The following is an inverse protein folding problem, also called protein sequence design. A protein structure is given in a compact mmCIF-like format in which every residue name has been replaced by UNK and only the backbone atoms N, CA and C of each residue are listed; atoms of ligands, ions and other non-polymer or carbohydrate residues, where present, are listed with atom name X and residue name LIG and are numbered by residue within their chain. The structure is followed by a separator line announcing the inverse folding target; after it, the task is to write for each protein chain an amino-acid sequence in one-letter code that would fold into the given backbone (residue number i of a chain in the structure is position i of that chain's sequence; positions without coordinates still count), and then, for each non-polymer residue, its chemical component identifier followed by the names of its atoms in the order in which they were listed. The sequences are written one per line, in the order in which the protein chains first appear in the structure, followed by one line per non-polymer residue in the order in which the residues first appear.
data_IF_316163368393
#
_entry.id   IF_316163368393
#
_cell.length_a   1.000
_cell.length_b   1.000
_cell.length_c   1.000
_cell.angle_alpha   90.00
_cell.angle_beta   90.00
_cell.angle_gamma   90.00
#
_symmetry.space_group_name_H-M   'P 1'
#
loop_
_entity.id
_entity.type
_entity.pdbx_description
1 polymer ?
#
# COMPACT_ATOMS: atom_id res chain seq x y z
N UNK A 1 -20.41 -35.34 -18.08
CA UNK A 1 -19.87 -35.64 -16.72
C UNK A 1 -19.66 -34.12 -16.25
N UNK A 2 -20.87 -33.73 -14.94
CA UNK A 2 -20.43 -32.36 -14.01
C UNK A 2 -19.35 -32.87 -12.79
N UNK A 3 -18.70 -32.03 -12.97
CA UNK A 3 -17.93 -32.05 -12.08
C UNK A 3 -18.21 -31.17 -10.74
N UNK A 4 -18.46 -31.80 -9.70
CA UNK A 4 -18.71 -31.56 -8.07
C UNK A 4 -18.04 -30.48 -7.71
N UNK A 5 -17.75 -29.11 -7.72
CA UNK A 5 -16.72 -28.36 -6.82
C UNK A 5 -17.07 -28.50 -5.68
N UNK A 6 -16.28 -28.89 -4.70
CA UNK A 6 -16.37 -29.02 -3.43
C UNK A 6 -16.22 -27.49 -2.58
N UNK A 7 -17.41 -27.01 -2.25
CA UNK A 7 -16.90 -25.63 -1.42
C UNK A 7 -16.98 -25.66 -0.46
N UNK A 8 -15.50 -26.31 0.06
CA UNK A 8 -14.43 -25.89 1.62
C UNK A 8 -15.12 -24.61 2.14
N UNK A 9 -15.75 -24.57 3.25
CA UNK A 9 -16.35 -23.53 4.18
C UNK A 9 -15.21 -23.95 5.28
N UNK A 10 -14.37 -22.96 5.31
CA UNK A 10 -13.01 -22.55 6.74
C UNK A 10 -14.33 -22.50 7.73
N UNK A 11 -14.58 -22.92 8.70
CA UNK A 11 -14.88 -22.71 9.81
C UNK A 11 -13.45 -22.53 10.72
N UNK A 12 -13.26 -21.07 11.52
CA UNK A 12 -12.49 -20.92 12.28
C UNK A 12 -12.80 -21.14 13.53
N UNK A 13 -12.85 -22.34 14.15
CA UNK A 13 -12.37 -22.45 15.84
C UNK A 13 -11.18 -23.24 16.45
N UNK A 14 -10.01 -22.59 17.16
CA UNK A 14 -9.48 -22.71 17.90
C UNK A 14 -8.77 -21.88 19.15
N UNK A 15 -9.18 -21.86 19.75
CA UNK A 15 -8.44 -20.76 21.04
C UNK A 15 -6.88 -21.09 21.18
N UNK A 16 -6.32 -20.02 20.84
CA UNK A 16 -4.83 -20.31 21.51
C UNK A 16 -4.41 -19.09 22.69
N UNK A 17 -4.15 -20.32 23.79
CA UNK A 17 -4.01 -19.67 24.83
C UNK A 17 -2.53 -19.34 24.47
N UNK A 18 -1.53 -18.20 24.65
CA UNK A 18 0.12 -17.79 24.33
C UNK A 18 0.26 -17.48 26.20
N UNK A 19 0.73 -17.90 27.05
CA UNK A 19 1.82 -17.70 28.35
C UNK A 19 2.83 -17.12 27.94
N UNK A 20 3.37 -15.97 28.14
CA UNK A 20 4.49 -15.23 28.32
C UNK A 20 5.40 -16.00 28.93
N UNK A 21 6.78 -15.69 28.51
CA UNK A 21 7.87 -16.04 29.62
C UNK A 21 8.56 -14.87 30.48
N UNK A 22 8.91 -15.28 31.40
CA UNK A 22 9.28 -14.01 32.49
C UNK A 22 10.70 -13.62 32.37
N UNK A 23 11.29 -12.54 32.29
CA UNK A 23 13.11 -12.57 31.88
C UNK A 23 13.36 -11.34 33.05
N UNK A 24 13.84 -11.86 34.05
CA UNK A 24 14.23 -11.28 35.52
C UNK A 24 15.16 -9.70 35.40
N UNK A 25 15.14 -9.27 36.55
CA UNK A 25 15.68 -7.81 36.46
C UNK A 25 16.13 -8.09 37.83
N UNK A 26 17.48 -8.07 38.25
CA UNK A 26 18.76 -7.81 39.51
C UNK A 26 19.79 -7.44 38.59
N UNK A 27 20.55 -6.84 38.79
CA UNK A 27 21.27 -6.21 40.40
C UNK A 27 21.54 -4.56 39.37
N UNK A 28 21.77 -3.68 40.21
CA UNK A 28 22.59 -2.31 40.80
C UNK A 28 24.01 -2.61 40.21
N UNK A 29 24.85 -1.21 40.53
CA UNK A 29 24.98 -0.13 41.36
C UNK A 29 25.25 1.69 41.37
N UNK A 30 24.54 2.34 41.49
CA UNK A 30 25.00 3.27 41.99
C UNK A 30 26.12 4.13 41.40
N UNK A 31 26.25 5.41 40.64
CA UNK A 31 26.83 6.41 41.06
C UNK A 31 25.76 7.64 41.12
N UNK A 32 26.43 7.89 42.48
CA UNK A 32 25.45 9.55 42.75
C UNK A 32 26.57 10.86 42.39
N UNK A 33 25.70 11.94 41.32
CA UNK A 33 25.92 13.52 41.45
C UNK A 33 24.89 14.22 41.45
N UNK A 34 25.29 14.51 42.54
CA UNK A 34 24.67 15.74 43.14
C UNK A 34 24.86 17.46 41.90
N UNK A 35 23.79 18.23 41.61
CA UNK A 35 23.81 19.52 41.92
C UNK A 35 22.64 20.17 42.15
N UNK A 36 22.73 21.55 42.82
CA UNK A 36 21.63 22.30 43.15
C UNK A 36 20.52 22.86 42.76
N UNK A 37 19.82 23.12 43.46
CA UNK A 37 18.50 23.88 43.02
C UNK A 37 19.34 25.50 42.86
N UNK A 38 18.64 26.50 42.00
CA UNK A 38 18.39 27.80 42.32
C UNK A 38 17.33 28.61 41.61
N UNK A 39 16.40 28.79 42.06
CA UNK A 39 15.53 29.61 41.45
C UNK A 39 16.17 31.37 41.85
N UNK A 40 16.04 32.18 40.44
CA UNK A 40 15.85 33.77 40.57
C UNK A 40 15.00 34.03 39.48
N UNK A 41 14.10 34.61 40.53
CA UNK A 41 13.13 35.85 40.35
C UNK A 41 14.16 36.91 39.30
N UNK A 42 13.68 37.92 38.70
CA UNK A 42 12.39 38.69 38.34
C UNK A 42 12.49 39.74 36.88
N UNK A 43 11.88 40.36 36.90
CA UNK A 43 10.44 40.53 35.62
C UNK A 43 10.95 41.34 34.51
N UNK A 44 10.21 41.16 32.94
CA UNK A 44 10.05 41.99 32.41
C UNK A 44 9.09 42.07 31.49
N UNK A 45 8.60 43.76 31.95
CA UNK A 45 7.82 44.76 31.20
C UNK A 45 6.48 44.06 30.49
N UNK A 46 5.64 44.69 30.15
CA UNK A 46 4.60 45.07 29.83
C UNK A 46 4.66 46.03 28.60
N UNK A 47 4.50 45.84 27.25
CA UNK A 47 4.31 46.65 26.40
C UNK A 47 2.89 46.77 25.32
N UNK A 48 2.25 47.94 25.77
CA UNK A 48 0.71 47.99 25.14
C UNK A 48 0.82 48.27 23.93
N UNK A 49 -0.56 47.61 22.93
CA UNK A 49 -0.98 47.96 21.60
C UNK A 49 -1.39 49.68 21.69
N UNK A 50 -1.26 50.22 20.32
CA UNK A 50 -2.05 51.00 20.06
C UNK A 50 -3.20 50.28 18.97
N UNK A 51 -4.07 51.39 18.72
CA UNK A 51 -5.65 51.12 17.92
C UNK A 51 -5.18 50.94 16.31
N UNK A 52 -6.22 49.89 16.13
CA UNK A 52 -7.14 50.81 14.80
C UNK A 52 -6.84 51.30 13.91
N UNK A 53 -6.60 50.98 12.20
CA UNK A 53 -6.91 51.83 11.42
C UNK A 53 -7.95 51.08 10.72
N UNK A 54 -9.81 51.53 10.92
CA UNK A 54 -10.54 50.82 9.85
C UNK A 54 -9.89 51.03 8.39
N UNK A 55 -10.07 49.91 7.44
CA UNK A 55 -9.94 50.43 5.85
C UNK A 55 -11.23 49.03 5.82
N UNK A 56 -12.40 49.55 5.62
CA UNK A 56 -13.53 48.99 4.72
C UNK A 56 -12.99 49.18 3.64
N UNK A 57 -12.62 48.08 2.74
CA UNK A 57 -12.27 47.58 1.82
C UNK A 57 -13.65 46.72 1.14
N UNK A 58 -14.81 47.30 0.83
CA UNK A 58 -15.63 46.76 -0.03
C UNK A 58 -15.68 46.12 -1.50
N UNK A 59 -14.73 44.77 -1.49
CA UNK A 59 -14.79 44.05 -3.03
C UNK A 59 -15.57 43.54 -3.29
N UNK A 60 -16.29 43.41 -3.66
CA UNK A 60 -16.77 42.47 -4.35
C UNK A 60 -15.83 41.02 -5.07
N UNK A 61 -15.90 40.55 -4.53
CA UNK A 61 -15.24 39.05 -5.26
C UNK A 61 -16.36 38.12 -6.06
N UNK A 62 -16.69 38.42 -7.30
CA UNK A 62 -16.79 37.16 -7.65
C UNK A 62 -16.47 35.80 -6.98
N UNK A 63 -16.85 34.66 -6.68
CA UNK A 63 -16.96 33.46 -6.00
C UNK A 63 -16.32 32.42 -7.27
N UNK A 64 -15.10 32.61 -7.54
CA UNK A 64 -14.87 32.16 -8.80
C UNK A 64 -14.85 30.34 -8.26
N UNK A 65 -15.41 29.80 -8.04
CA UNK A 65 -15.55 28.36 -7.55
C UNK A 65 -14.58 27.44 -8.02
N UNK A 66 -13.50 27.20 -7.08
CA UNK A 66 -11.94 27.17 -7.45
C UNK A 66 -12.75 25.30 -7.39
N UNK A 67 -12.55 24.35 -8.55
CA UNK A 67 -12.58 23.21 -8.48
C UNK A 67 -12.32 22.52 -7.27
N UNK A 68 -12.87 21.45 -6.60
CA UNK A 68 -12.66 21.22 -5.40
C UNK A 68 -12.25 19.89 -5.78
N UNK A 69 -10.46 19.85 -5.47
CA UNK A 69 -9.45 18.85 -5.64
C UNK A 69 -9.83 17.56 -5.42
N UNK A 70 -9.84 16.59 -5.96
CA UNK A 70 -10.23 15.37 -5.35
C UNK A 70 -9.19 14.96 -4.03
N UNK A 71 -9.77 14.43 -2.88
CA UNK A 71 -8.72 14.08 -1.75
C UNK A 71 -8.71 12.96 -1.85
N UNK A 72 -7.68 12.83 -0.91
CA UNK A 72 -7.11 10.69 -1.09
C UNK A 72 -8.03 10.26 -0.77
N UNK A 73 -9.02 10.55 0.77
CA UNK A 73 -9.75 9.88 0.99
C UNK A 73 -11.08 9.52 -0.25
N UNK A 74 -11.89 10.68 -1.45
CA UNK A 74 -12.25 10.26 -2.44
C UNK A 74 -11.20 8.98 -3.43
N UNK A 75 -10.35 9.08 -3.45
CA UNK A 75 -9.69 8.34 -4.60
C UNK A 75 -9.60 6.88 -4.03
N UNK A 76 -9.26 6.73 -2.67
CA UNK A 76 -9.24 5.70 -2.15
C UNK A 76 -10.82 4.78 -2.28
N UNK A 77 -11.80 5.64 -2.06
CA UNK A 77 -13.37 4.85 -2.20
C UNK A 77 -13.58 4.80 -3.87
N UNK A 78 -12.88 5.57 -4.31
CA UNK A 78 -13.15 5.59 -6.10
C UNK A 78 -12.02 3.90 -6.45
N UNK A 79 -10.98 3.60 -6.08
CA UNK A 79 -10.05 2.44 -6.28
C UNK A 79 -9.97 1.48 -6.01
N UNK A 80 -10.69 1.50 -4.71
CA UNK A 80 -10.62 0.34 -3.50
C UNK A 80 -11.02 -1.18 -4.41
N UNK A 81 -12.19 -0.98 -4.98
CA UNK A 81 -13.07 -1.89 -5.55
C UNK A 81 -12.34 -2.58 -6.69
N UNK A 82 -11.33 -2.18 -7.21
CA UNK A 82 -9.95 -3.04 -8.33
C UNK A 82 -9.08 -3.35 -7.91
N UNK A 83 -8.77 -3.48 -6.59
CA UNK A 83 -7.69 -3.97 -5.86
C UNK A 83 -8.25 -4.75 -5.01
N UNK A 84 -7.25 -6.68 -4.83
CA UNK A 84 -8.03 -7.58 -4.71
C UNK A 84 -6.70 -7.90 -3.85
N UNK A 85 -7.43 -9.42 -3.25
CA UNK A 85 -6.44 -10.08 -2.02
C UNK A 85 -6.56 -11.32 -3.27
N UNK A 86 -4.82 -11.61 -3.02
CA UNK A 86 -4.65 -13.12 -3.38
C UNK A 86 -4.26 -14.15 -2.35
N UNK A 87 -5.18 -15.43 -2.47
CA UNK A 87 -4.64 -16.15 -1.78
C UNK A 87 -3.84 -17.62 -2.66
N UNK A 88 -2.78 -17.78 -1.77
CA UNK A 88 -1.67 -18.87 -2.94
C UNK A 88 -1.66 -19.74 -1.86
N UNK A 89 -1.71 -21.16 -2.21
CA UNK A 89 -1.48 -22.47 -1.43
C UNK A 89 -0.39 -23.33 -2.26
N UNK A 90 0.86 -23.50 -1.59
CA UNK A 90 1.71 -24.28 -1.68
C UNK A 90 1.95 -25.55 -1.21
N UNK A 91 3.16 -26.37 -2.00
CA UNK A 91 3.00 -27.85 -1.92
C UNK A 91 2.93 -28.06 -0.47
N UNK A 92 2.80 -27.58 1.07
CA UNK A 92 3.39 -28.23 2.32
C UNK A 92 1.53 -27.51 3.03
N UNK A 93 0.75 -26.68 1.97
CA UNK A 93 -0.66 -26.66 2.69
C UNK A 93 -0.63 -25.37 2.59
N UNK A 94 1.15 -24.66 2.70
CA UNK A 94 1.29 -23.71 3.51
C UNK A 94 0.30 -21.93 3.03
N UNK A 95 -0.44 -21.50 3.17
CA UNK A 95 -1.34 -20.10 2.91
C UNK A 95 -0.58 -18.88 2.74
N UNK A 96 -0.34 -18.59 1.60
CA UNK A 96 0.58 -17.41 1.63
C UNK A 96 -0.74 -16.39 1.11
N UNK A 97 -0.43 -14.78 1.39
CA UNK A 97 -1.51 -13.80 0.67
C UNK A 97 -0.97 -12.29 0.52
N UNK A 98 -0.99 -12.39 -0.49
CA UNK A 98 -0.86 -10.74 -1.48
C UNK A 98 -2.21 -9.64 -1.51
N UNK A 99 -1.84 -8.84 -2.39
CA UNK A 99 -2.54 -8.45 -2.91
C UNK A 99 -2.44 -7.99 -4.54
N UNK A 100 -3.26 -7.96 -5.25
CA UNK A 100 -3.55 -7.45 -6.74
C UNK A 100 -4.26 -6.23 -7.25
N UNK A 101 -4.48 -5.98 -8.41
CA UNK A 101 -5.15 -5.06 -9.09
C UNK A 101 -5.59 -5.14 -10.51
N UNK A 102 -6.37 -4.63 -10.86
CA UNK A 102 -7.21 -4.91 -12.49
C UNK A 102 -6.29 -4.05 -13.30
N UNK A 103 -5.82 -4.22 -14.63
CA UNK A 103 -5.73 -3.50 -15.74
C UNK A 103 -6.10 -3.48 -16.71
N UNK A 104 -7.16 -4.15 -16.97
CA UNK A 104 -8.25 -4.42 -17.89
C UNK A 104 -9.57 -5.13 -17.38
N UNK A 105 -10.66 -5.57 -18.54
CA UNK A 105 -11.49 -6.56 -17.66
C UNK A 105 -10.75 -8.21 -17.71
N UNK A 106 -10.39 -8.39 -16.96
CA UNK A 106 -10.52 -9.84 -16.32
C UNK A 106 -8.91 -10.25 -16.59
N UNK A 107 -7.87 -9.10 -16.59
CA UNK A 107 -6.41 -9.00 -16.57
C UNK A 107 -6.14 -8.31 -14.75
N UNK A 108 -5.52 -9.21 -14.53
CA UNK A 108 -4.98 -8.74 -13.22
C UNK A 108 -3.65 -8.78 -13.07
N UNK A 109 -2.60 -7.58 -12.05
CA UNK A 109 -0.98 -7.77 -11.98
C UNK A 109 -1.06 -8.00 -10.25
N UNK A 110 -0.49 -8.70 -9.72
CA UNK A 110 0.23 -8.91 -8.68
C UNK A 110 2.13 -9.18 -8.85
N UNK A 111 2.88 -9.58 -7.68
CA UNK A 111 4.22 -9.68 -7.60
C UNK A 111 4.04 -11.24 -7.69
N UNK A 112 5.33 -11.60 -8.18
CA UNK A 112 5.86 -13.26 -8.35
C UNK A 112 5.89 -14.00 -7.17
N UNK A 113 6.63 -13.21 -6.47
CA UNK A 113 6.65 -13.76 -4.55
C UNK A 113 5.44 -14.33 -4.49
N UNK A 114 4.29 -13.49 -4.52
CA UNK A 114 2.96 -13.59 -3.70
C UNK A 114 2.80 -14.95 -4.59
N UNK A 115 2.70 -15.54 -6.04
CA UNK A 115 2.28 -16.70 -6.21
C UNK A 115 3.41 -18.26 -6.60
N UNK A 116 4.96 -17.50 -6.06
CA UNK A 116 6.14 -18.37 -5.90
C UNK A 116 5.82 -19.60 -5.46
N UNK A 117 5.66 -21.24 -5.95
CA UNK A 117 5.32 -22.37 -5.46
C UNK A 117 4.26 -22.30 -5.21
N UNK A 118 3.02 -21.63 -5.92
CA UNK A 118 1.87 -21.86 -5.34
C UNK A 118 1.66 -23.52 -6.30
N UNK A 119 0.61 -24.36 -5.66
CA UNK A 119 -0.09 -25.09 -6.62
C UNK A 119 -1.61 -24.78 -7.07
N UNK A 120 -2.12 -23.50 -5.96
CA UNK A 120 -3.47 -22.99 -6.19
C UNK A 120 -3.44 -21.93 -6.39
N UNK A 121 -3.99 -21.08 -7.15
CA UNK A 121 -4.26 -19.45 -6.26
C UNK A 121 -5.10 -19.40 -6.60
N UNK A 122 -5.56 -18.34 -6.13
CA UNK A 122 -7.16 -17.66 -6.30
C UNK A 122 -7.06 -15.81 -5.94
N UNK A 123 -8.21 -15.46 -6.58
CA UNK A 123 -8.19 -13.87 -6.05
C UNK A 123 -9.90 -13.79 -5.12
N UNK A 124 -9.38 -13.14 -4.74
CA UNK A 124 -10.70 -13.01 -3.31
C UNK A 124 -10.77 -10.98 -3.77
N UNK A 125 -12.21 -10.68 -3.89
CA UNK A 125 -12.85 -9.56 -4.16
C UNK A 125 -13.92 -9.28 -3.56
N UNK A 126 -14.44 -8.50 -3.11
CA UNK A 126 -16.04 -8.25 -1.99
C UNK A 126 -16.65 -9.93 -1.51
N UNK A 127 -15.38 -10.28 -0.88
CA UNK A 127 -15.48 -11.48 -0.29
C UNK A 127 -16.18 -12.41 -1.15
N UNK A 128 -16.00 -12.42 -2.70
CA UNK A 128 -16.26 -13.27 -3.32
C UNK A 128 -14.60 -14.06 -4.01
N UNK A 129 -14.93 -15.24 -4.17
CA UNK A 129 -13.76 -15.87 -5.13
C UNK A 129 -13.59 -16.50 -5.95
N UNK A 130 -12.51 -15.74 -6.98
CA UNK A 130 -12.65 -15.95 -8.44
C UNK A 130 -11.01 -16.99 -8.31
N UNK A 131 -11.13 -17.73 -9.97
CA UNK A 131 -9.87 -18.15 -10.19
C UNK A 131 -9.21 -17.70 -11.09
N UNK A 132 -7.68 -18.09 -11.21
CA UNK A 132 -7.03 -17.39 -12.18
C UNK A 132 -6.80 -18.44 -13.01
N UNK A 133 -7.13 -18.08 -14.41
CA UNK A 133 -7.54 -19.23 -15.50
C UNK A 133 -6.27 -19.34 -16.44
N UNK A 134 -5.40 -18.31 -16.48
CA UNK A 134 -3.80 -17.81 -17.45
C UNK A 134 -2.95 -17.06 -16.50
N UNK A 135 -1.47 -17.77 -16.90
CA UNK A 135 -0.32 -16.49 -16.67
C UNK A 135 -0.18 -16.34 -17.87
N UNK A 136 -0.43 -15.21 -18.05
CA UNK A 136 0.16 -14.51 -19.60
C UNK A 136 1.58 -13.71 -19.52
N UNK A 137 2.18 -13.12 -18.12
CA UNK A 137 3.68 -12.76 -18.32
C UNK A 137 3.96 -12.94 -16.99
N UNK A 138 5.03 -13.14 -16.88
CA UNK A 138 5.78 -12.94 -15.61
C UNK A 138 7.14 -12.70 -15.17
N UNK A 139 7.98 -12.09 -14.12
CA UNK A 139 9.51 -12.10 -13.82
C UNK A 139 9.56 -12.17 -12.52
N UNK A 140 10.65 -13.16 -12.13
CA UNK A 140 10.36 -13.82 -11.03
C UNK A 140 11.90 -13.06 -10.34
N UNK A 141 12.70 -11.70 -11.54
CA UNK A 141 14.30 -11.53 -11.43
C UNK A 141 13.89 -10.18 -10.03
N UNK A 142 15.17 -10.02 -9.43
CA UNK A 142 15.13 -9.07 -8.22
C UNK A 142 14.78 -7.71 -8.15
N UNK A 143 14.88 -7.39 -10.05
CA UNK A 143 14.67 -6.31 -10.47
C UNK A 143 12.97 -6.20 -10.83
N UNK A 144 12.31 -6.93 -11.29
CA UNK A 144 11.23 -6.92 -11.43
C UNK A 144 10.36 -8.38 -11.04
N UNK A 145 9.56 -8.15 -10.13
CA UNK A 145 9.06 -8.98 -9.25
C UNK A 145 7.26 -8.74 -9.93
N UNK A 146 6.50 -9.73 -10.69
CA UNK A 146 5.54 -9.05 -11.26
C UNK A 146 4.94 -10.07 -11.81
N UNK A 147 3.54 -10.46 -12.12
CA UNK A 147 2.49 -11.32 -12.70
C UNK A 147 1.77 -10.52 -13.30
N UNK A 148 1.18 -11.22 -14.87
CA UNK A 148 0.50 -10.41 -15.37
C UNK A 148 -0.81 -11.95 -15.79
N UNK A 149 -1.94 -11.68 -15.14
CA UNK A 149 -2.61 -13.01 -15.45
C UNK A 149 -3.74 -12.75 -15.90
N UNK A 150 -5.33 -13.91 -15.88
CA UNK A 150 -6.54 -14.04 -16.42
C UNK A 150 -6.79 -14.63 -15.63
N UNK A 151 -8.64 -13.84 -15.08
CA UNK A 151 -8.95 -14.55 -14.44
C UNK A 151 -10.41 -14.68 -14.42
N UNK A 152 -11.24 -15.39 -14.22
CA UNK A 152 -13.02 -14.90 -14.35
C UNK A 152 -13.80 -13.98 -14.11
N UNK A 153 -12.88 -13.06 -13.32
CA UNK A 153 -13.45 -12.11 -12.73
C UNK A 153 -13.42 -10.75 -14.00
N UNK A 154 -14.35 -10.28 -14.40
CA UNK A 154 -14.34 -9.01 -14.96
C UNK A 154 -14.77 -7.29 -14.50
N UNK A 155 -13.35 -7.23 -14.26
CA UNK A 155 -13.74 -5.63 -14.16
C UNK A 155 -14.69 -4.76 -15.07
N UNK A 156 -15.59 -3.57 -14.59
CA UNK A 156 -16.35 -2.95 -15.62
C UNK A 156 -14.87 -1.00 -15.17
N UNK A 157 -14.18 -1.25 -14.84
CA UNK A 157 -13.44 0.46 -14.28
C UNK A 157 -11.88 -0.18 -14.05
N UNK A 158 -11.07 -0.69 -14.80
CA UNK A 158 -9.94 -0.92 -14.93
C UNK A 158 -9.00 0.15 -14.01
N UNK A 159 -7.93 -0.02 -13.74
CA UNK A 159 -7.10 1.13 -13.08
C UNK A 159 -6.59 1.53 -14.19
N UNK A 160 -6.80 3.00 -14.42
CA UNK A 160 -5.10 3.65 -15.28
C UNK A 160 -4.07 3.78 -14.70
N UNK A 161 -3.17 3.33 -15.88
CA UNK A 161 -1.90 3.05 -15.36
C UNK A 161 -1.11 4.84 -16.17
N UNK A 162 -0.08 5.42 -15.26
CA UNK A 162 0.45 6.38 -15.54
C UNK A 162 1.12 6.23 -16.66
N UNK A 163 1.27 7.18 -17.70
CA UNK A 163 2.56 6.98 -18.96
C UNK A 163 4.01 7.61 -18.71
N UNK A 164 3.52 8.14 -17.42
CA UNK A 164 4.85 8.92 -16.47
C UNK A 164 5.79 8.54 -15.64
N UNK A 165 7.00 8.74 -15.59
CA UNK A 165 7.71 8.17 -14.37
C UNK A 165 7.31 9.48 -12.95
N UNK A 166 7.05 9.01 -12.07
CA UNK A 166 6.86 10.27 -11.02
C UNK A 166 8.28 10.80 -10.44
N UNK A 167 8.04 11.56 -9.56
CA UNK A 167 9.64 12.33 -9.24
C UNK A 167 9.68 12.29 -8.06
N UNK A 168 10.78 12.42 -7.54
CA UNK A 168 11.06 12.31 -5.98
C UNK A 168 10.55 13.67 -5.60
N UNK A 169 9.56 13.22 -4.68
CA UNK A 169 9.38 14.14 -3.60
C UNK A 169 7.74 14.55 -3.87
N UNK A 170 7.45 13.93 -5.66
CA UNK A 170 5.95 13.37 -5.40
C UNK A 170 5.09 12.70 -4.62
N UNK A 171 3.97 13.01 -4.12
CA UNK A 171 3.25 12.46 -3.25
C UNK A 171 2.41 11.40 -3.53
N UNK A 172 2.30 10.41 -2.76
CA UNK A 172 2.04 9.17 -3.34
C UNK A 172 0.84 8.52 -2.32
N UNK A 173 -0.15 7.82 -2.91
CA UNK A 173 -0.69 6.71 -1.75
C UNK A 173 -0.28 4.71 -2.44
N UNK A 174 -0.78 4.23 -1.80
CA UNK A 174 -0.74 2.64 -1.59
C UNK A 174 -1.99 1.75 -1.29
N UNK A 175 -2.78 1.06 -1.87
CA UNK A 175 -3.73 0.05 -1.69
C UNK A 175 -3.51 -1.24 -1.61
N UNK A 176 -3.58 -1.75 -0.79
CA UNK A 176 -3.54 -3.17 -0.38
C UNK A 176 -4.42 -3.64 0.85
N UNK A 177 -3.95 -5.48 0.86
CA UNK A 177 -4.77 -5.60 1.89
C UNK A 177 -4.04 -6.25 3.05
N UNK A 178 -3.85 -5.67 3.80
CA UNK A 178 -3.03 -6.64 5.05
C UNK A 178 -4.05 -7.31 5.47
N UNK A 179 -3.58 -8.32 6.19
CA UNK A 179 -4.30 -9.27 7.18
C UNK A 179 -5.58 -9.97 6.60
N UNK A 180 -6.34 -9.24 4.99
CA UNK A 180 -7.10 -10.25 5.01
C UNK A 180 -8.54 -10.02 5.22
N UNK A 181 -8.41 -8.41 5.95
CA UNK A 181 -10.37 -8.05 6.24
C UNK A 181 -10.46 -6.94 5.38
N UNK A 182 -9.89 -6.08 5.06
CA UNK A 182 -10.19 -4.93 4.39
C UNK A 182 -9.01 -4.46 3.33
N UNK A 183 -9.00 -3.66 2.23
CA UNK A 183 -8.76 -2.22 1.52
C UNK A 183 -7.95 -1.52 2.76
N UNK A 184 -6.72 -1.51 2.80
CA UNK A 184 -6.07 -0.31 3.43
C UNK A 184 -4.72 0.49 2.85
N UNK A 185 -5.00 1.45 3.06
CA UNK A 185 -4.62 2.97 2.57
C UNK A 185 -3.42 3.51 2.93
N UNK A 186 -2.06 3.04 2.64
CA UNK A 186 -1.32 4.06 3.31
C UNK A 186 -0.74 5.39 2.21
N UNK A 187 -0.34 5.99 2.85
CA UNK A 187 0.40 7.51 2.41
C UNK A 187 1.90 7.82 2.13
N UNK A 188 2.80 8.52 1.21
CA UNK A 188 3.95 8.89 1.41
C UNK A 188 4.34 9.49 0.29
N UNK A 189 5.67 9.25 0.11
CA UNK A 189 6.29 10.23 -1.13
C UNK A 189 7.34 9.51 -1.58
N UNK A 190 7.78 9.47 -2.86
CA UNK A 190 8.94 9.45 -3.60
C UNK A 190 10.26 9.54 -3.17
N UNK A 191 10.59 8.57 -2.39
CA UNK A 191 11.78 8.83 -1.33
C UNK A 191 13.37 9.12 -2.18
N UNK A 192 13.16 8.61 -3.58
CA UNK A 192 14.15 8.02 -4.96
C UNK A 192 13.87 6.76 -5.92
N UNK A 193 14.94 6.83 -6.54
CA UNK A 193 15.28 5.63 -7.68
C UNK A 193 16.34 4.89 -6.83
N UNK A 194 16.18 3.46 -6.98
CA UNK A 194 17.10 2.62 -7.47
C UNK A 194 17.62 1.85 -8.89
N UNK A 195 18.71 0.92 -8.44
CA UNK A 195 19.11 0.51 -9.68
C UNK A 195 17.82 -0.72 -10.00
N UNK A 196 18.00 -1.27 -11.11
CA UNK A 196 16.65 -2.15 -11.37
C UNK A 196 15.58 -1.97 -11.46
N UNK A 197 14.68 -0.70 -11.93
CA UNK A 197 13.34 0.07 -11.78
C UNK A 197 12.68 0.02 -10.51
N UNK A 198 13.55 -0.17 -9.56
CA UNK A 198 12.35 0.28 -8.38
C UNK A 198 12.47 1.54 -8.05
N UNK A 199 11.22 2.21 -7.59
CA UNK A 199 11.13 3.29 -6.67
C UNK A 199 10.77 2.64 -5.43
N UNK A 200 11.50 3.63 -4.19
CA UNK A 200 11.93 3.46 -3.28
C UNK A 200 11.01 4.57 -2.76
N UNK A 201 9.75 4.49 -1.38
CA UNK A 201 8.92 5.06 -1.17
C UNK A 201 9.14 5.21 0.75
N UNK A 202 8.61 5.81 1.23
CA UNK A 202 8.48 6.33 2.75
C UNK A 202 6.97 5.93 3.38
N UNK A 203 6.23 5.36 2.17
CA UNK A 203 4.99 4.98 2.48
C UNK A 203 4.54 3.78 2.99
N UNK A 204 4.30 3.02 4.16
CA UNK A 204 4.21 2.01 5.08
C UNK A 204 4.16 0.56 3.72
N UNK A 205 4.39 -0.32 3.90
CA UNK A 205 4.01 -1.79 3.46
C UNK A 205 4.40 -2.53 4.03
N UNK A 206 2.84 -3.38 4.95
CA UNK A 206 3.21 -4.40 5.22
C UNK A 206 3.17 -6.12 4.99
N UNK A 207 3.23 -6.77 5.03
CA UNK A 207 2.90 -7.95 5.19
C UNK A 207 1.56 -8.48 4.29
N UNK A 208 1.29 -9.01 3.22
CA UNK A 208 -0.28 -8.43 2.67
C UNK A 208 -0.52 -7.55 1.61
N UNK A 209 0.40 -6.64 1.64
CA UNK A 209 0.18 -5.23 1.00
C UNK A 209 1.36 -5.55 -0.18
N UNK A 210 1.99 -6.45 -0.52
CA UNK A 210 2.68 -6.97 -1.86
C UNK A 210 2.02 -6.98 -3.09
N UNK A 211 2.22 -6.78 -3.88
CA UNK A 211 1.48 -6.72 -5.02
C UNK A 211 -0.03 -5.87 -5.36
N UNK A 212 0.28 -5.08 -4.63
CA UNK A 212 -0.99 -3.83 -4.84
C UNK A 212 -0.07 -2.53 -5.42
N UNK A 213 -1.30 -1.60 -5.88
CA UNK A 213 -0.79 -0.61 -6.49
C UNK A 213 -0.15 0.70 -5.83
N UNK A 214 0.94 1.20 -6.32
CA UNK A 214 1.32 2.43 -6.02
C UNK A 214 0.36 3.37 -6.63
N UNK A 215 0.10 4.36 -5.92
CA UNK A 215 -1.06 5.58 -6.72
C UNK A 215 0.03 7.19 -6.80
N UNK A 216 -0.60 7.86 -8.12
CA UNK A 216 0.08 8.87 -8.00
C UNK A 216 -1.36 9.70 -7.43
N UNK A 217 -1.26 11.52 -7.31
CA UNK A 217 -2.59 11.91 -6.51
C UNK A 217 -3.61 12.30 -8.01
N UNK A 218 -3.71 11.79 -9.26
CA UNK A 218 -4.51 11.64 -9.97
C UNK A 218 -5.19 10.29 -9.93
N UNK A 219 -4.76 9.56 -9.27
CA UNK A 219 -4.96 8.08 -9.15
C UNK A 219 -4.97 7.07 -10.37
N UNK A 220 -3.74 7.36 -11.08
CA UNK A 220 -3.36 6.72 -11.95
C UNK A 220 -2.21 5.62 -11.44
N UNK A 221 -1.80 4.14 -11.87
CA UNK A 221 -0.95 3.35 -11.27
C UNK A 221 0.48 3.71 -11.74
N UNK A 222 1.46 3.90 -10.98
CA UNK A 222 3.29 4.09 -10.77
C UNK A 222 3.61 3.14 -10.60
N UNK A 223 3.33 1.99 -9.54
CA UNK A 223 4.26 0.80 -9.55
C UNK A 223 3.55 -0.39 -8.57
N UNK A 224 3.89 -1.03 -8.64
CA UNK A 224 3.25 -2.27 -7.58
C UNK A 224 4.42 -2.41 -6.68
N UNK A 225 4.04 -2.20 -5.23
CA UNK A 225 4.19 -2.17 -4.00
C UNK A 225 4.82 -3.30 -3.58
N UNK A 226 5.92 -3.63 -3.17
CA UNK A 226 6.84 -4.87 -3.11
C UNK A 226 7.62 -4.71 -1.87
N UNK A 227 7.50 -5.67 -0.87
CA UNK A 227 8.41 -5.07 0.73
C UNK A 227 10.13 -5.15 0.28
N UNK A 228 10.36 -5.12 1.27
CA UNK A 228 12.25 -5.03 1.10
C UNK A 228 12.82 -6.62 0.95
N UNK A 229 12.91 -7.05 -0.15
CA UNK A 229 14.18 -8.22 0.02
C UNK A 229 15.28 -8.14 0.82
N UNK A 230 16.01 -8.26 2.08
CA UNK A 230 17.51 -8.61 2.04
C UNK A 230 17.86 -7.91 2.29
N UNK A 231 17.72 -6.55 3.01
CA UNK A 231 19.26 -5.65 3.32
C UNK A 231 18.70 -5.30 4.43
N UNK A 232 17.98 -5.47 6.17
CA UNK A 232 17.62 -5.49 7.43
C UNK A 232 17.53 -4.07 7.57
N UNK A 233 17.90 -2.91 7.30
CA UNK A 233 16.96 -1.93 6.90
C UNK A 233 15.56 -1.64 6.48
N UNK A 234 14.69 -0.84 6.93
CA UNK A 234 13.11 -0.74 6.79
C UNK A 234 12.89 -0.29 5.57
N UNK A 235 13.07 -0.47 4.60
CA UNK A 235 12.94 0.11 3.06
C UNK A 235 12.24 -0.06 2.25
N UNK A 236 11.15 0.36 2.10
CA UNK A 236 9.78 0.11 1.15
C UNK A 236 9.75 0.44 -0.28
N UNK A 237 9.53 -0.77 -1.06
CA UNK A 237 9.63 -0.12 -2.73
C UNK A 237 8.63 -0.50 -3.21
N UNK A 238 8.59 -0.07 -4.63
CA UNK A 238 7.51 -0.42 -5.24
C UNK A 238 8.63 -0.81 -6.85
N UNK A 239 7.66 -1.75 -7.97
CA UNK A 239 8.20 -1.89 -8.90
C UNK A 239 7.82 -1.34 -10.34
N UNK A 240 8.65 -0.29 -10.83
CA UNK A 240 8.43 0.74 -11.69
C UNK A 240 7.19 0.10 -12.86
N UNK A 241 5.76 0.46 -12.71
CA UNK A 241 4.83 -0.13 -13.67
C UNK A 241 5.30 0.32 -15.47
N UNK A 242 6.23 1.31 -15.45
CA UNK A 242 6.61 1.16 -16.98
C UNK A 242 8.02 0.66 -17.26
N UNK A 243 8.04 -0.49 -16.59
CA UNK A 243 9.25 -1.36 -16.72
C UNK A 243 8.64 -2.96 -17.12
N UNK A 244 7.59 -2.47 -17.27
CA UNK A 244 6.39 -4.21 -17.36
C UNK A 244 5.61 -3.53 -18.99
N UNK A 245 5.95 -4.21 -19.67
CA UNK A 245 5.30 -4.17 -21.10
C UNK A 245 3.56 -4.88 -20.82
N UNK A 246 2.78 -3.84 -20.53
CA UNK A 246 1.24 -4.20 -19.70
C UNK A 246 0.50 -3.61 -20.89
N UNK A 247 0.98 -2.72 -22.03
CA UNK A 247 -0.18 -2.28 -22.75
C UNK A 247 -0.35 -3.24 -23.88
N UNK A 248 0.67 -4.51 -24.04
CA UNK A 248 -0.06 -5.74 -24.96
C UNK A 248 -0.95 -6.19 -24.19
N UNK A 249 -1.56 -6.01 -23.04
CA UNK A 249 -2.30 -6.66 -22.61
C UNK A 249 -3.86 -6.09 -22.63
N UNK A 250 -3.72 -4.70 -22.77
CA UNK A 250 -4.83 -3.88 -22.48
C UNK A 250 -5.63 -3.13 -23.84
N UNK A 251 -4.31 -3.16 -25.09
CA UNK A 251 -4.97 -2.76 -26.07
C UNK A 251 -5.73 -3.98 -27.01
N UNK A 252 -6.05 -5.08 -26.85
CA UNK A 252 -6.55 -6.65 -27.30
C UNK A 252 -7.66 -6.24 -27.43
#
# INVERSE_FOLDING_TARGET
MRALFCIFLILFSSIYSCKRPERSLNDSPDTNKTYNRSNSTEPRKTISRPDNVTSQSNSSTTKKTIPKSRSISDLFQELQDEVFIIYSIDRNEEVSQGSGFFIAPGIGVTNYHVLEDSENSIISIKDEVYEITDFMESSNSSRKDYVIFRTSYRTSNPLKISNKRPRIGEDIFAIGSPKGLSNSLTKGTISGFRENDRIQIDATIDHGSSGGPLFNLKGEVIGITTSGMGTGSELNFAVDIQAINYERFINN
#
